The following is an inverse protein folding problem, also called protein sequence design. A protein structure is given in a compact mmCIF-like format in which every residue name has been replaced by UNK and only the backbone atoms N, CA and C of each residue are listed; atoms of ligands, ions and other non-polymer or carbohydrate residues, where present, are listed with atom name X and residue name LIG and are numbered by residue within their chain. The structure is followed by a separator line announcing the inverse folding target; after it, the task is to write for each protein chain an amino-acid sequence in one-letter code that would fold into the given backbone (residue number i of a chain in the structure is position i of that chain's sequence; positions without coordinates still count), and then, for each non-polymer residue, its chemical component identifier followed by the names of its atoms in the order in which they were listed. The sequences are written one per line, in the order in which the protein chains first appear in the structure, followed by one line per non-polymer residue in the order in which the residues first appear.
data_IF_285744305077
#
_entry.id   IF_285744305077
#
_cell.length_a   1.000
_cell.length_b   1.000
_cell.length_c   1.000
_cell.angle_alpha   90.00
_cell.angle_beta   90.00
_cell.angle_gamma   90.00
#
_symmetry.space_group_name_H-M   'P 1'
#
loop_
_entity.id
_entity.type
_entity.pdbx_description
1 polymer ?
#
# COMPACT_ATOMS: atom_id res chain seq x y z
N UNK A 1 26.59 14.99 -16.57
CA UNK A 1 26.89 14.23 -15.52
C UNK A 1 26.79 14.54 -14.31
N UNK A 2 27.59 15.20 -13.74
CA UNK A 2 27.80 15.96 -12.77
C UNK A 2 26.99 17.43 -12.54
N UNK A 3 26.94 18.04 -13.89
CA UNK A 3 25.96 19.35 -14.33
C UNK A 3 24.59 19.16 -14.05
N UNK A 4 23.93 18.13 -14.47
CA UNK A 4 22.55 17.33 -14.42
C UNK A 4 21.86 17.63 -12.78
N UNK A 5 22.98 17.05 -12.25
CA UNK A 5 23.07 16.95 -10.35
C UNK A 5 23.06 17.95 -9.67
N UNK A 6 23.59 18.78 -10.31
CA UNK A 6 23.64 20.13 -9.65
C UNK A 6 22.62 20.90 -9.90
N UNK A 7 21.73 20.87 -11.32
CA UNK A 7 21.12 21.95 -12.00
C UNK A 7 19.54 21.13 -11.44
N UNK A 8 19.66 19.54 -11.20
CA UNK A 8 18.20 18.97 -10.33
C UNK A 8 18.21 19.52 -9.41
N UNK A 9 19.91 19.86 -8.04
CA UNK A 9 19.63 20.53 -6.64
C UNK A 9 19.32 21.60 -6.51
N UNK A 10 19.54 22.60 -7.65
CA UNK A 10 18.99 23.87 -7.46
C UNK A 10 17.78 24.57 -8.01
N UNK A 11 17.36 23.16 -9.05
CA UNK A 11 15.99 23.78 -9.01
C UNK A 11 15.10 23.00 -8.05
N UNK A 12 15.17 21.96 -7.32
CA UNK A 12 14.51 21.52 -6.09
C UNK A 12 14.73 22.53 -4.70
N UNK A 13 16.19 23.27 -4.90
CA UNK A 13 16.16 24.45 -3.51
C UNK A 13 15.53 25.94 -3.84
N UNK A 14 15.30 26.17 -5.75
CA UNK A 14 14.26 27.05 -5.27
C UNK A 14 12.86 26.77 -5.70
N UNK A 15 12.51 25.69 -6.10
CA UNK A 15 11.57 25.46 -5.50
C UNK A 15 10.78 25.14 -4.06
N UNK A 16 11.76 24.97 -3.13
CA UNK A 16 11.65 25.14 -2.34
C UNK A 16 11.31 25.96 -1.48
N UNK A 17 12.26 27.38 -1.96
CA UNK A 17 12.13 28.76 -1.78
C UNK A 17 11.31 29.83 -1.72
N UNK A 18 10.80 28.85 -3.04
CA UNK A 18 9.13 29.49 -3.63
C UNK A 18 7.67 28.95 -2.73
N UNK A 19 8.09 27.48 -1.70
CA UNK A 19 7.20 27.32 -0.73
C UNK A 19 7.46 28.07 0.30
N UNK A 20 8.61 28.76 1.08
CA UNK A 20 8.47 29.54 1.85
C UNK A 20 8.46 30.58 1.60
N UNK A 21 8.33 31.77 0.50
CA UNK A 21 8.70 33.33 0.51
C UNK A 21 7.23 33.21 0.24
N UNK A 22 6.08 32.51 0.17
CA UNK A 22 4.71 32.97 0.40
C UNK A 22 3.96 32.66 1.39
N UNK A 23 4.96 32.72 2.94
CA UNK A 23 4.47 33.02 4.12
C UNK A 23 4.75 34.52 4.56
N UNK A 24 3.45 34.98 4.19
CA UNK A 24 3.62 36.59 4.90
C UNK A 24 3.67 38.09 3.55
N UNK A 25 2.45 37.80 3.50
CA UNK A 25 2.15 39.73 3.42
C UNK A 25 1.01 39.81 3.14
N UNK A 26 0.06 40.35 4.13
CA UNK A 26 -1.26 40.38 3.31
C UNK A 26 -1.60 41.77 3.83
N UNK A 27 -1.38 42.55 2.32
CA UNK A 27 -2.39 44.24 2.89
C UNK A 27 -2.54 44.41 1.39
N UNK A 28 -4.21 44.77 1.57
CA UNK A 28 -4.57 45.89 0.26
C UNK A 28 -3.98 46.80 -0.81
N UNK A 29 -3.81 47.01 -2.03
CA UNK A 29 -4.57 48.30 -1.86
C UNK A 29 -4.44 48.25 -4.09
N UNK A 30 -5.82 49.06 -4.46
CA UNK A 30 -5.80 49.05 -5.87
C UNK A 30 -4.59 49.68 -6.95
N UNK A 31 -4.91 49.48 -8.08
CA UNK A 31 -4.84 50.42 -9.18
C UNK A 31 -3.50 49.75 -10.56
N UNK A 32 -4.16 50.02 -11.48
CA UNK A 32 -2.97 49.91 -12.57
C UNK A 32 -2.87 49.12 -13.34
N UNK A 33 -3.32 48.90 -14.65
CA UNK A 33 -3.10 47.91 -16.12
C UNK A 33 -2.26 48.67 -17.17
N UNK A 34 -1.58 48.43 -17.19
CA UNK A 34 0.02 48.73 -18.56
C UNK A 34 0.07 47.19 -18.98
N UNK A 35 0.63 47.01 -20.26
CA UNK A 35 -0.11 46.57 -21.46
C UNK A 35 0.80 45.16 -21.96
N UNK A 36 0.52 44.27 -22.38
CA UNK A 36 0.38 43.18 -23.17
C UNK A 36 2.38 42.64 -23.61
N UNK A 37 2.93 42.11 -23.09
CA UNK A 37 4.17 41.57 -24.05
C UNK A 37 3.97 40.34 -24.43
N UNK A 38 4.70 39.50 -25.35
CA UNK A 38 4.08 38.75 -26.86
C UNK A 38 4.11 37.20 -26.13
N UNK A 39 3.72 36.35 -26.21
CA UNK A 39 4.08 35.52 -25.44
C UNK A 39 5.33 34.48 -26.39
N UNK A 40 6.27 34.18 -25.24
CA UNK A 40 7.39 33.07 -25.32
C UNK A 40 6.79 31.93 -25.83
N UNK A 41 7.27 31.89 -26.85
CA UNK A 41 6.89 30.26 -27.55
C UNK A 41 7.79 29.54 -26.56
N UNK A 42 7.30 28.60 -25.63
CA UNK A 42 7.60 27.17 -24.43
C UNK A 42 8.07 26.06 -25.84
N UNK A 43 9.28 25.97 -25.85
CA UNK A 43 9.54 24.68 -26.95
C UNK A 43 8.75 23.19 -26.06
N UNK A 44 8.44 22.39 -26.40
CA UNK A 44 7.91 21.35 -26.07
C UNK A 44 8.57 20.56 -25.66
N UNK A 45 8.68 20.56 -24.12
CA UNK A 45 9.15 19.71 -23.51
C UNK A 45 8.86 18.26 -24.04
N UNK A 46 9.52 16.88 -24.47
CA UNK A 46 9.16 15.94 -24.49
C UNK A 46 9.25 15.13 -22.74
N UNK A 47 7.94 15.31 -22.64
CA UNK A 47 7.76 14.81 -21.01
C UNK A 47 7.39 13.19 -21.44
N UNK A 48 8.48 12.46 -21.02
CA UNK A 48 8.08 10.81 -21.38
C UNK A 48 7.01 10.51 -20.25
N UNK A 49 6.03 10.05 -21.42
CA UNK A 49 4.47 9.54 -20.61
C UNK A 49 5.06 8.80 -19.52
N UNK A 50 4.81 9.23 -18.56
CA UNK A 50 4.95 8.00 -17.10
C UNK A 50 3.45 7.27 -16.92
N UNK A 51 3.16 5.66 -16.59
CA UNK A 51 2.15 5.53 -16.04
C UNK A 51 1.20 4.56 -17.29
N UNK A 52 0.37 3.85 -17.22
CA UNK A 52 -0.35 2.98 -17.95
C UNK A 52 -0.36 1.87 -17.88
N UNK A 53 -1.04 1.08 -18.91
CA UNK A 53 -1.53 0.17 -18.30
C UNK A 53 -0.19 -1.16 -18.65
N UNK A 54 0.94 -0.36 -18.84
CA UNK A 54 2.46 -1.65 -19.20
C UNK A 54 3.08 -1.37 -17.33
N UNK A 55 2.85 -0.09 -16.77
CA UNK A 55 3.24 0.13 -15.29
C UNK A 55 2.13 -0.41 -14.76
N UNK A 56 0.57 -0.51 -14.76
CA UNK A 56 -0.09 -1.16 -14.14
C UNK A 56 -0.24 -2.91 -14.07
N UNK A 57 0.40 -3.36 -15.55
CA UNK A 57 0.24 -4.36 -15.26
C UNK A 57 1.67 -5.23 -14.55
N UNK A 58 2.68 -4.79 -14.31
CA UNK A 58 3.96 -5.02 -13.12
C UNK A 58 3.45 -4.82 -11.63
N UNK A 59 2.70 -3.68 -11.11
CA UNK A 59 1.48 -3.60 -10.40
C UNK A 59 0.75 -5.02 -10.03
N UNK A 60 0.31 -5.16 -10.77
CA UNK A 60 -1.03 -6.44 -11.08
C UNK A 60 0.28 -8.06 -10.72
N UNK A 61 1.15 -7.84 -11.46
CA UNK A 61 2.18 -9.01 -11.39
C UNK A 61 2.23 -9.35 -10.10
N UNK A 62 3.18 -8.11 -9.38
CA UNK A 62 3.53 -8.15 -7.83
C UNK A 62 2.41 -8.50 -7.02
N UNK A 63 1.08 -8.22 -7.36
CA UNK A 63 -0.02 -8.18 -6.10
C UNK A 63 -0.17 -9.73 -6.33
N UNK A 64 -0.24 -10.32 -7.45
CA UNK A 64 -0.29 -11.98 -7.25
C UNK A 64 0.58 -12.64 -6.74
N UNK A 65 1.73 -12.14 -7.00
CA UNK A 65 2.47 -12.83 -6.64
C UNK A 65 2.77 -12.68 -5.01
N UNK A 66 2.98 -11.39 -4.42
CA UNK A 66 2.79 -11.00 -3.58
C UNK A 66 1.58 -11.85 -2.12
N UNK A 67 0.41 -11.86 -3.19
CA UNK A 67 -0.60 -13.06 -2.71
C UNK A 67 -0.92 -14.30 -2.26
N UNK A 68 0.13 -14.52 -3.52
CA UNK A 68 0.51 -15.87 -3.20
C UNK A 68 0.89 -16.26 -2.18
N UNK A 69 2.64 -15.62 -2.52
CA UNK A 69 3.28 -15.99 -0.84
C UNK A 69 2.45 -15.80 0.30
N UNK A 70 1.80 -14.81 0.40
CA UNK A 70 1.11 -14.23 1.93
C UNK A 70 -0.32 -15.56 2.20
N UNK A 71 -0.66 -16.38 1.45
CA UNK A 71 -1.46 -17.15 1.31
C UNK A 71 -1.06 -18.34 1.53
N UNK A 72 0.09 -18.42 1.04
CA UNK A 72 1.03 -19.90 0.93
C UNK A 72 1.13 -20.16 2.66
N UNK A 73 1.47 -19.31 3.23
CA UNK A 73 1.53 -19.38 4.77
C UNK A 73 0.38 -19.61 5.55
N UNK A 74 -0.67 -18.65 5.16
CA UNK A 74 -1.55 -18.12 6.26
C UNK A 74 -2.72 -19.51 6.22
N UNK A 75 -3.00 -19.88 4.89
CA UNK A 75 -3.88 -21.16 4.35
C UNK A 75 -3.98 -22.45 5.52
N UNK A 76 -2.64 -22.82 5.53
CA UNK A 76 -1.95 -23.69 6.23
C UNK A 76 -1.52 -23.69 7.40
N UNK A 77 -1.42 -22.06 8.47
CA UNK A 77 -1.12 -21.81 9.11
C UNK A 77 -1.26 -23.19 10.71
N UNK A 78 -2.71 -23.32 10.78
CA UNK A 78 -3.53 -23.78 11.73
C UNK A 78 -2.85 -25.11 11.69
N UNK A 79 -2.30 -25.92 10.14
CA UNK A 79 -2.00 -27.06 10.15
C UNK A 79 -0.61 -26.99 10.68
N UNK A 80 0.22 -26.25 10.36
CA UNK A 80 1.38 -26.15 10.87
C UNK A 80 2.01 -25.81 12.44
N UNK A 81 0.86 -25.22 12.99
CA UNK A 81 0.83 -24.94 14.42
C UNK A 81 0.50 -26.33 14.77
N UNK A 82 -0.49 -26.87 14.85
CA UNK A 82 -0.75 -27.66 15.16
C UNK A 82 -0.41 -29.19 14.91
N UNK A 83 0.54 -29.64 13.99
CA UNK A 83 1.24 -30.58 13.55
C UNK A 83 2.53 -30.54 13.54
N UNK A 84 3.24 -28.93 13.83
CA UNK A 84 4.60 -28.74 14.26
C UNK A 84 4.68 -28.40 15.76
N UNK A 85 4.20 -27.29 15.56
CA UNK A 85 4.15 -27.19 17.28
C UNK A 85 3.46 -27.63 18.21
N UNK A 86 2.66 -28.53 17.99
CA UNK A 86 2.03 -29.58 18.33
C UNK A 86 0.80 -28.62 19.33
N UNK A 87 0.54 -27.77 19.28
CA UNK A 87 -0.31 -26.94 19.69
C UNK A 87 -2.11 -27.70 19.65
N UNK A 88 -2.67 -27.80 20.58
CA UNK A 88 -4.44 -27.41 20.56
C UNK A 88 -5.11 -27.20 19.71
N UNK A 89 -5.68 -27.75 18.79
CA UNK A 89 -5.96 -27.30 17.83
C UNK A 89 -7.32 -25.59 17.80
N UNK A 90 -8.04 -25.91 19.43
CA UNK A 90 -8.42 -24.47 19.69
C UNK A 90 -7.66 -23.59 19.78
N UNK A 91 -6.57 -23.95 20.29
CA UNK A 91 -5.20 -22.95 20.80
C UNK A 91 -4.54 -22.05 19.05
N UNK A 92 -4.62 -22.76 18.19
CA UNK A 92 -4.03 -23.08 17.19
C UNK A 92 -4.95 -21.78 16.14
N UNK A 93 -6.29 -21.96 16.28
CA UNK A 93 -7.09 -21.58 15.50
C UNK A 93 -6.84 -20.07 15.84
N UNK A 94 -7.07 -19.93 16.98
CA UNK A 94 -7.00 -18.41 18.37
C UNK A 94 -5.89 -17.79 17.28
N UNK A 95 -4.87 -18.28 17.56
CA UNK A 95 -3.53 -17.72 17.25
C UNK A 95 -3.47 -17.25 16.11
N UNK A 96 -3.87 -18.03 15.05
CA UNK A 96 -4.52 -17.90 13.61
C UNK A 96 -5.30 -16.53 13.59
N UNK A 97 -6.41 -16.39 14.15
CA UNK A 97 -7.37 -15.52 14.20
C UNK A 97 -7.10 -14.23 14.64
N UNK A 98 -5.70 -14.16 15.35
CA UNK A 98 -5.38 -12.98 16.19
C UNK A 98 -4.36 -12.47 14.86
N UNK A 99 -3.52 -13.47 14.25
CA UNK A 99 -2.60 -12.81 13.13
C UNK A 99 -3.70 -12.82 12.10
N UNK A 100 -4.40 -12.85 11.59
CA UNK A 100 -5.28 -12.30 11.08
C UNK A 100 -5.81 -11.08 10.95
N UNK A 101 -6.27 -10.74 12.16
CA UNK A 101 -6.51 -9.44 12.61
C UNK A 101 -5.54 -9.01 12.39
N UNK A 102 -4.64 -9.18 12.95
CA UNK A 102 -2.97 -7.96 13.02
C UNK A 102 -3.43 -7.52 11.06
N UNK A 103 -2.96 -8.67 10.36
CA UNK A 103 -3.19 -7.91 9.07
C UNK A 103 -4.09 -7.13 8.95
N UNK A 104 -4.91 -6.95 9.26
CA UNK A 104 -6.04 -5.84 8.93
C UNK A 104 -5.44 -4.58 9.68
N UNK A 105 -5.24 -4.51 10.79
CA UNK A 105 -4.67 -3.44 11.51
C UNK A 105 -3.58 -2.86 11.24
N UNK A 106 -2.61 -3.64 10.65
CA UNK A 106 -1.45 -2.86 9.78
C UNK A 106 -1.47 -2.99 8.08
N UNK A 107 -2.77 -3.05 7.48
CA UNK A 107 -3.66 -2.23 6.35
C UNK A 107 -3.81 -0.93 6.66
N UNK A 108 -4.15 -0.66 7.74
CA UNK A 108 -4.63 0.84 8.23
C UNK A 108 -3.43 1.23 8.38
N UNK A 109 -2.14 1.14 9.23
CA UNK A 109 -0.93 1.15 9.19
C UNK A 109 -0.27 1.87 8.39
N UNK A 110 -0.33 1.06 7.22
CA UNK A 110 0.47 0.75 6.17
C UNK A 110 -0.46 1.63 5.05
N UNK A 111 -1.46 2.31 4.65
CA UNK A 111 -2.46 3.26 4.31
C UNK A 111 -2.18 4.74 4.88
N UNK A 112 -2.12 4.64 6.49
CA UNK A 112 -2.04 6.22 7.23
C UNK A 112 -0.61 6.70 6.69
N UNK A 113 0.56 5.76 6.67
CA UNK A 113 2.03 5.79 6.13
C UNK A 113 2.22 6.28 4.79
N UNK A 114 1.59 5.60 3.81
CA UNK A 114 1.94 5.70 2.56
C UNK A 114 1.03 7.66 2.22
N UNK A 115 -0.07 8.06 3.04
CA UNK A 115 -0.71 8.95 2.86
C UNK A 115 -0.01 10.09 2.99
N UNK A 116 0.55 9.86 4.21
CA UNK A 116 0.84 10.99 5.44
C UNK A 116 2.41 11.43 5.18
N UNK A 117 3.33 10.51 5.14
CA UNK A 117 4.81 10.51 5.69
C UNK A 117 6.07 10.25 4.38
N UNK A 118 5.39 9.24 3.60
CA UNK A 118 6.54 8.13 2.64
C UNK A 118 6.13 8.40 1.52
N UNK A 119 5.07 8.42 0.76
CA UNK A 119 4.11 8.26 -0.37
C UNK A 119 4.26 6.97 -0.50
N UNK A 120 3.26 6.70 -1.64
CA UNK A 120 1.89 5.38 -2.15
C UNK A 120 3.71 4.37 -2.48
N UNK A 121 4.71 4.83 -3.16
CA UNK A 121 5.70 3.88 -3.48
C UNK A 121 6.56 3.44 -2.88
N UNK A 122 6.85 4.17 -2.24
CA UNK A 122 8.11 4.25 -1.11
C UNK A 122 7.42 3.11 0.25
N UNK A 123 6.05 3.08 0.50
CA UNK A 123 5.23 2.77 1.59
C UNK A 123 5.40 1.18 1.12
N UNK A 124 5.18 0.93 -0.28
CA UNK A 124 5.05 -0.29 -0.77
C UNK A 124 6.01 -0.81 -0.77
N UNK A 125 7.32 -0.44 -1.50
CA UNK A 125 8.78 -1.09 -1.22
C UNK A 125 8.93 -1.59 0.23
N UNK A 126 9.07 -0.60 1.17
CA UNK A 126 9.14 -0.70 2.08
C UNK A 126 8.83 -2.45 2.93
N UNK A 127 7.50 -1.96 2.97
CA UNK A 127 6.46 -3.39 3.33
C UNK A 127 6.70 -4.20 2.77
N UNK A 128 7.03 -4.39 1.32
CA UNK A 128 7.70 -5.53 0.69
C UNK A 128 9.09 -6.44 1.08
N UNK A 129 9.90 -5.57 1.31
CA UNK A 129 10.51 -5.78 2.30
C UNK A 129 11.01 -6.08 3.39
N UNK A 130 10.23 -5.95 4.19
CA UNK A 130 9.77 -6.43 5.52
C UNK A 130 9.14 -8.01 5.26
N UNK A 131 7.99 -8.15 4.51
CA UNK A 131 7.47 -9.35 3.50
C UNK A 131 8.52 -10.18 3.50
N UNK A 132 9.34 -9.68 2.84
CA UNK A 132 10.64 -10.63 2.46
C UNK A 132 11.61 -11.20 3.64
N UNK A 133 11.55 -10.46 4.60
CA UNK A 133 12.91 -10.73 5.70
C UNK A 133 11.48 -11.50 6.71
N UNK A 134 10.89 -11.48 6.61
CA UNK A 134 9.53 -12.63 7.32
C UNK A 134 9.53 -13.92 6.52
N UNK A 135 9.14 -13.99 5.40
CA UNK A 135 9.25 -15.04 4.31
C UNK A 135 10.75 -15.74 5.03
N UNK A 136 11.79 -15.34 4.36
CA UNK A 136 13.13 -15.57 5.01
C UNK A 136 13.16 -16.04 6.49
N UNK A 137 13.34 -15.56 7.45
CA UNK A 137 13.06 -15.89 8.86
C UNK A 137 12.18 -16.97 8.84
N UNK A 138 11.40 -17.06 8.47
CA UNK A 138 10.24 -17.93 9.22
C UNK A 138 10.40 -19.40 8.00
N UNK A 139 11.07 -19.49 6.72
CA UNK A 139 11.78 -20.68 5.86
C UNK A 139 13.02 -21.33 7.05
N UNK A 140 13.84 -20.26 7.44
CA UNK A 140 15.28 -20.63 8.27
C UNK A 140 14.62 -21.40 9.58
N UNK A 141 13.93 -20.85 10.11
CA UNK A 141 13.35 -20.94 11.40
C UNK A 141 12.33 -22.44 11.28
N UNK A 142 12.23 -22.60 10.08
CA UNK A 142 11.22 -24.20 10.09
C UNK A 142 12.19 -24.66 9.71
N UNK A 143 13.38 -24.68 9.09
CA UNK A 143 14.27 -25.62 8.25
C UNK A 143 15.19 -25.93 9.62
N UNK A 144 15.37 -25.48 10.24
CA UNK A 144 16.58 -25.69 11.33
C UNK A 144 16.23 -25.91 12.54
N UNK A 145 15.28 -25.20 13.37
CA UNK A 145 14.78 -25.60 14.55
C UNK A 145 13.28 -26.51 14.74
N UNK A 146 12.79 -26.42 13.27
CA UNK A 146 10.74 -26.65 14.15
C UNK A 146 10.76 -27.77 13.52
N UNK A 147 11.66 -28.44 12.17
CA UNK A 147 11.42 -29.57 11.44
C UNK A 147 11.99 -30.98 11.61
N UNK A 148 11.88 -31.54 12.93
CA UNK A 148 12.97 -32.43 13.37
C UNK A 148 12.13 -33.59 14.34
N UNK A 149 12.38 -34.68 13.46
CA UNK A 149 13.26 -34.91 12.16
C UNK A 149 12.85 -34.34 10.79
N UNK A 150 14.12 -34.54 10.34
CA UNK A 150 13.36 -33.81 8.59
C UNK A 150 12.19 -34.09 8.02
N UNK A 151 11.34 -33.38 7.47
CA UNK A 151 10.43 -33.89 6.87
C UNK A 151 8.96 -34.30 7.58
N UNK A 152 8.90 -34.12 9.45
CA UNK A 152 8.28 -34.32 10.07
C UNK A 152 6.69 -33.42 9.80
N UNK A 153 5.92 -33.41 10.44
CA UNK A 153 4.34 -32.67 10.24
C UNK A 153 3.80 -33.34 9.06
N UNK A 154 3.56 -34.31 8.38
CA UNK A 154 2.67 -34.58 7.66
C UNK A 154 1.56 -35.51 8.13
N UNK A 155 1.54 -35.29 9.14
CA UNK A 155 0.11 -36.09 10.10
C UNK A 155 0.92 -37.83 9.71
N UNK A 156 2.04 -37.91 10.11
CA UNK A 156 2.07 -39.72 10.21
C UNK A 156 3.41 -39.40 11.07
N UNK A 157 4.19 -38.84 10.52
CA UNK A 157 5.82 -38.45 11.53
C UNK A 157 5.22 -37.23 12.13
N UNK A 158 5.84 -37.65 14.05
CA UNK A 158 5.28 -36.53 14.67
C UNK A 158 6.53 -36.02 14.69
N UNK A 159 6.29 -34.75 14.93
CA UNK A 159 7.69 -33.88 15.10
C UNK A 159 8.32 -33.41 16.24
N UNK A 160 9.56 -33.46 17.09
CA UNK A 160 10.10 -33.55 18.45
C UNK A 160 9.97 -32.21 19.22
N UNK A 161 9.80 -32.08 20.47
CA UNK A 161 9.51 -30.91 20.73
C UNK A 161 10.36 -29.69 20.30
N UNK A 162 9.87 -28.45 19.54
CA UNK A 162 10.61 -27.42 19.05
C UNK A 162 11.25 -27.10 20.46
N UNK A 163 12.10 -26.12 19.91
CA UNK A 163 13.30 -25.15 21.24
C UNK A 163 12.48 -23.65 20.61
N UNK A 164 12.46 -23.25 22.16
CA UNK A 164 11.52 -22.18 23.15
C UNK A 164 12.19 -20.67 21.85
N UNK A 165 13.22 -21.04 21.56
CA UNK A 165 14.25 -19.89 20.59
C UNK A 165 13.47 -19.89 19.21
N UNK A 166 13.60 -21.20 18.75
CA UNK A 166 12.51 -21.39 17.55
C UNK A 166 11.72 -21.35 17.20
N UNK A 167 10.55 -21.72 18.31
CA UNK A 167 9.11 -21.08 18.99
C UNK A 167 9.09 -19.48 18.71
N UNK A 168 9.88 -18.70 18.97
CA UNK A 168 9.59 -17.03 19.49
C UNK A 168 10.03 -16.37 17.98
N UNK A 169 11.53 -16.84 17.35
CA UNK A 169 11.28 -16.36 15.86
C UNK A 169 10.84 -17.09 15.26
N UNK A 170 9.86 -17.98 15.23
CA UNK A 170 8.96 -18.28 14.23
C UNK A 170 7.33 -17.20 14.29
N UNK A 171 7.32 -17.07 15.78
CA UNK A 171 6.06 -15.79 15.96
C UNK A 171 6.73 -14.68 15.06
N UNK A 172 7.78 -14.03 15.70
CA UNK A 172 8.22 -13.04 14.88
C UNK A 172 8.02 -13.00 13.32
N UNK A 173 8.60 -14.37 13.11
CA UNK A 173 8.92 -13.89 11.64
C UNK A 173 7.05 -14.46 11.17
N UNK A 174 6.14 -15.04 11.56
CA UNK A 174 4.72 -14.89 11.04
C UNK A 174 4.21 -13.28 11.02
N UNK A 175 4.21 -12.56 12.11
CA UNK A 175 3.74 -11.35 12.47
C UNK A 175 4.60 -10.37 11.46
N UNK A 176 6.03 -10.74 11.17
CA UNK A 176 6.54 -9.93 10.14
C UNK A 176 6.10 -9.81 8.87
N UNK A 177 5.63 -10.98 8.41
CA UNK A 177 4.81 -11.66 7.28
C UNK A 177 3.11 -10.40 7.40
N UNK A 178 2.59 -10.37 8.29
CA UNK A 178 1.62 -10.02 8.63
C UNK A 178 1.78 -8.72 8.52
N UNK A 179 2.80 -7.64 8.80
CA UNK A 179 2.90 -6.49 8.94
C UNK A 179 3.54 -5.93 7.24
N UNK A 180 4.25 -6.79 6.39
CA UNK A 180 4.22 -6.90 5.63
C UNK A 180 3.83 -6.65 4.35
N UNK A 181 2.86 -7.77 4.47
CA UNK A 181 1.58 -8.28 3.49
C UNK A 181 0.73 -7.14 3.66
N UNK A 182 0.07 -6.48 4.84
CA UNK A 182 -0.80 -5.70 5.47
C UNK A 182 -0.73 -4.01 5.07
N UNK A 183 0.56 -3.74 5.34
CA UNK A 183 0.89 -2.47 4.69
C UNK A 183 1.08 -2.24 3.39
N UNK A 184 1.53 -3.59 2.45
CA UNK A 184 1.41 -3.33 1.33
C UNK A 184 0.27 -3.31 0.32
N UNK A 185 -0.35 -4.32 0.80
CA UNK A 185 -1.58 -4.42 -0.15
C UNK A 185 -2.28 -2.91 -0.33
N UNK A 186 -3.22 -2.55 0.84
CA UNK A 186 -4.31 -1.19 0.76
C UNK A 186 -3.00 -0.35 -0.96
N UNK A 187 -1.60 0.08 0.00
CA UNK A 187 -0.78 1.23 -0.50
C UNK A 187 -0.70 0.63 -2.04
N UNK A 188 -0.50 -0.50 -2.59
CA UNK A 188 -0.37 -0.80 -3.66
C UNK A 188 -1.04 -1.06 -4.81
N UNK A 189 -2.68 -1.31 -4.12
CA UNK A 189 -4.09 -0.49 -4.80
C UNK A 189 -3.94 0.47 -5.22
N UNK A 190 -3.72 1.71 -4.17
CA UNK A 190 -3.75 3.20 -5.05
C UNK A 190 -2.49 3.11 -5.63
N UNK A 191 -1.43 2.91 -5.01
CA UNK A 191 -0.48 3.33 -6.48
C UNK A 191 -0.51 2.57 -7.92
N UNK A 192 -1.59 1.46 -7.99
CA UNK A 192 -1.45 0.68 -9.35
C UNK A 192 -2.28 1.91 -9.98
N UNK A 193 -3.69 2.68 -9.46
CA UNK A 193 -4.65 3.19 -9.69
C UNK A 193 -3.96 4.32 -10.07
N UNK A 194 -2.96 4.80 -9.29
CA UNK A 194 -1.97 6.32 -9.77
C UNK A 194 -1.48 6.28 -11.18
N UNK A 195 -1.63 4.91 -12.24
CA UNK A 195 -0.74 4.79 -13.22
C UNK A 195 -1.78 5.36 -14.33
N UNK A 196 -3.03 5.63 -14.02
CA UNK A 196 -4.00 5.96 -15.00
C UNK A 196 -4.13 7.68 -14.65
N UNK A 197 -4.43 8.16 -15.64
CA UNK A 197 -4.90 10.07 -15.24
C UNK A 197 -6.75 10.41 -14.82
N UNK A 198 -6.97 10.88 -13.79
CA UNK A 198 -8.21 10.94 -14.10
C UNK A 198 -9.01 12.27 -14.59
N UNK A 199 -7.75 13.20 -15.27
CA UNK A 199 -8.53 14.19 -16.85
C UNK A 199 -8.69 13.61 -17.70
N UNK A 200 -8.35 12.41 -18.21
CA UNK A 200 -8.79 11.64 -19.38
C UNK A 200 -9.93 10.40 -19.05
N UNK A 201 -11.23 11.08 -20.10
CA UNK A 201 -12.01 10.03 -19.71
C UNK A 201 -11.23 8.42 -20.24
N UNK A 202 -10.73 8.43 -20.63
CA UNK A 202 -9.74 7.31 -20.92
C UNK A 202 -9.22 6.34 -20.07
N UNK A 203 -8.38 7.42 -19.24
CA UNK A 203 -7.93 7.27 -17.99
C UNK A 203 -8.74 6.78 -16.34
N UNK A 204 -10.21 7.19 -16.77
CA UNK A 204 -11.37 6.78 -15.55
C UNK A 204 -11.56 5.79 -15.85
N UNK A 205 -11.70 5.36 -17.36
CA UNK A 205 -12.57 4.11 -17.88
C UNK A 205 -11.37 3.03 -17.03
N UNK A 206 -9.98 3.37 -17.53
CA UNK A 206 -8.91 2.37 -16.90
C UNK A 206 -8.69 1.75 -15.93
N UNK A 207 -8.85 3.06 -15.19
CA UNK A 207 -8.94 2.93 -13.59
C UNK A 207 -9.62 2.30 -12.99
N UNK A 208 -11.14 2.11 -13.31
CA UNK A 208 -12.02 0.96 -12.86
C UNK A 208 -11.92 -0.50 -13.28
N UNK A 209 -11.29 -0.71 -14.65
CA UNK A 209 -10.52 -1.53 -15.08
C UNK A 209 -9.63 -2.18 -14.56
N UNK A 210 -8.48 -1.10 -13.84
CA UNK A 210 -7.43 -1.64 -13.02
C UNK A 210 -8.20 -2.78 -11.92
N UNK A 211 -9.10 -1.75 -11.28
CA UNK A 211 -9.32 -2.92 -9.84
C UNK A 211 -10.25 -4.04 -9.98
N UNK A 212 -10.75 -3.80 -11.53
CA UNK A 212 -11.43 -5.49 -11.68
C UNK A 212 -9.99 -6.17 -12.20
N UNK A 213 -9.30 -6.18 -12.53
CA UNK A 213 -7.86 -7.03 -12.49
C UNK A 213 -7.08 -7.35 -11.57
N UNK A 214 -7.24 -6.03 -10.73
CA UNK A 214 -6.69 -6.18 -9.58
C UNK A 214 -7.60 -7.16 -8.46
N UNK A 215 -8.58 -7.02 -7.65
CA UNK A 215 -9.20 -8.15 -7.58
C UNK A 215 -9.06 -9.44 -8.27
N UNK A 216 -9.01 -9.85 -9.30
CA UNK A 216 -8.40 -10.61 -10.20
C UNK A 216 -7.44 -11.41 -10.23
N UNK A 217 -6.19 -10.56 -9.91
CA UNK A 217 -4.83 -10.90 -9.41
C UNK A 217 -4.57 -11.64 -8.08
N UNK A 218 -5.78 -10.83 -7.17
CA UNK A 218 -5.60 -11.40 -5.63
C UNK A 218 -6.14 -12.83 -6.12
N UNK A 219 -7.04 -13.02 -6.33
CA UNK A 219 -8.43 -14.40 -6.55
C UNK A 219 -7.43 -15.04 -7.14
N UNK A 220 -6.25 -14.92 -8.35
CA UNK A 220 -5.37 -15.74 -9.23
C UNK A 220 -4.02 -16.37 -8.31
N UNK A 221 -3.66 -15.11 -7.25
CA UNK A 221 -2.88 -15.50 -6.18
C UNK A 221 -2.91 -16.54 -5.32
N UNK A 222 -4.26 -16.62 -4.76
CA UNK A 222 -4.79 -17.15 -3.72
C UNK A 222 -5.58 -18.94 -4.70
N UNK A 223 -5.62 -18.49 -5.36
CA UNK A 223 -5.68 -20.03 -6.10
C UNK A 223 -4.64 -20.81 -6.25
N UNK A 224 -3.53 -20.51 -6.72
CA UNK A 224 -2.08 -21.23 -6.62
C UNK A 224 -1.92 -21.58 -5.53
N UNK A 225 -1.89 -20.24 -4.21
CA UNK A 225 -1.84 -20.74 -3.37
C UNK A 225 -2.27 -21.85 -2.90
N UNK A 226 -3.69 -21.69 -2.94
CA UNK A 226 -4.68 -23.12 -2.27
C UNK A 226 -4.68 -24.35 -2.55
N UNK A 227 -4.12 -24.50 -3.66
CA UNK A 227 -3.54 -25.65 -4.83
C UNK A 227 -2.44 -26.48 -4.22
N UNK A 228 -1.16 -25.44 -5.21
CA UNK A 228 -0.12 -26.16 -5.16
C UNK A 228 0.91 -26.06 -3.96
N UNK A 229 0.60 -24.98 -3.22
CA UNK A 229 1.39 -24.64 -1.48
C UNK A 229 1.03 -25.65 -0.84
N UNK A 230 -0.84 -25.27 -0.79
CA UNK A 230 -0.81 -26.65 0.14
C UNK A 230 -0.76 -28.09 -0.47
N UNK A 231 -1.06 -28.50 -1.63
CA UNK A 231 -0.63 -29.76 -1.82
C UNK A 231 0.85 -29.91 -1.06
N UNK A 232 1.77 -29.25 -1.42
CA UNK A 232 3.30 -29.46 -0.86
C UNK A 232 3.19 -29.64 0.68
N UNK A 233 2.46 -28.56 1.59
CA UNK A 233 2.52 -28.51 3.24
C UNK A 233 1.78 -29.41 3.42
N UNK A 234 0.64 -30.32 2.93
CA UNK A 234 -0.02 -31.21 3.35
C UNK A 234 1.02 -32.39 3.27
N UNK A 235 1.68 -32.71 2.35
CA UNK A 235 2.48 -33.85 2.01
C UNK A 235 3.84 -33.24 3.22
N UNK A 236 3.60 -32.78 4.14
CA UNK A 236 5.08 -32.72 4.63
C UNK A 236 6.19 -31.82 4.46
N UNK A 237 6.13 -31.11 3.13
CA UNK A 237 7.23 -30.13 2.25
C UNK A 237 6.99 -28.77 2.53
N UNK A 238 6.67 -28.52 4.11
CA UNK A 238 6.61 -27.73 5.22
C UNK A 238 7.88 -26.46 4.44
N UNK A 239 8.86 -26.67 3.94
CA UNK A 239 10.34 -26.25 3.89
C UNK A 239 10.01 -25.41 2.75
N UNK A 240 9.78 -26.74 1.88
CA UNK A 240 9.85 -25.92 0.44
C UNK A 240 8.68 -25.25 0.09
N UNK A 241 7.48 -25.20 0.79
CA UNK A 241 6.08 -24.43 0.42
C UNK A 241 6.94 -23.33 0.94
N UNK A 242 6.99 -22.71 2.05
CA UNK A 242 7.78 -21.32 2.27
C UNK A 242 9.02 -21.27 1.60
N UNK A 243 9.99 -21.44 1.08
CA UNK A 243 10.92 -21.05 0.03
C UNK A 243 10.08 -20.89 -0.96
N UNK A 244 8.97 -21.24 -1.71
CA UNK A 244 8.74 -20.97 -2.98
C UNK A 244 7.77 -19.73 -2.83
N UNK A 245 6.96 -19.42 -1.26
CA UNK A 245 6.39 -18.28 -0.94
C UNK A 245 7.55 -17.31 -1.10
N UNK A 246 8.85 -17.51 -0.81
CA UNK A 246 9.80 -16.44 -0.58
C UNK A 246 9.84 -15.92 -1.77
N UNK A 247 10.55 -17.14 -3.39
CA UNK A 247 10.72 -16.96 -4.19
C UNK A 247 9.87 -16.13 -5.40
N UNK A 248 8.37 -16.37 -4.65
CA UNK A 248 7.22 -15.89 -5.65
C UNK A 248 7.34 -14.34 -4.83
N UNK A 249 7.18 -13.72 -3.73
CA UNK A 249 7.51 -12.57 -2.83
C UNK A 249 8.98 -11.85 -3.96
N UNK A 250 9.43 -12.48 -4.04
CA UNK A 250 10.97 -11.67 -4.30
C UNK A 250 10.77 -11.75 -6.05
N UNK A 251 10.13 -12.82 -6.51
CA UNK A 251 10.20 -11.80 -7.80
C UNK A 251 8.93 -10.76 -8.31
N UNK A 252 7.81 -11.26 -6.86
CA UNK A 252 7.25 -10.02 -7.30
C UNK A 252 7.69 -8.66 -6.78
N UNK A 253 8.57 -8.50 -6.17
CA UNK A 253 9.85 -7.00 -5.73
C UNK A 253 10.33 -6.77 -6.87
N UNK A 254 11.11 -8.18 -7.41
CA UNK A 254 11.61 -7.56 -8.70
C UNK A 254 11.30 -7.05 -9.95
N UNK A 255 9.77 -7.34 -10.02
CA UNK A 255 9.33 -6.61 -11.04
C UNK A 255 8.89 -5.16 -10.70
N UNK A 256 8.22 -5.48 -9.81
CA UNK A 256 7.48 -4.10 -9.20
C UNK A 256 9.16 -2.82 -9.24
N UNK A 257 10.28 -3.54 -8.75
CA UNK A 257 11.12 -2.20 -8.59
C UNK A 257 11.87 -1.95 -10.08
N UNK A 258 12.04 -2.87 -11.36
CA UNK A 258 12.30 -2.96 -12.42
C UNK A 258 11.47 -2.31 -13.22
N UNK A 259 10.13 -1.86 -12.75
CA UNK A 259 8.70 -0.92 -13.38
C UNK A 259 9.10 0.67 -12.97
N UNK A 260 10.33 0.90 -12.27
CA UNK A 260 10.02 2.23 -11.54
C UNK A 260 10.43 2.87 -12.62
N UNK A 261 10.81 3.25 -13.59
CA UNK A 261 11.22 3.99 -14.65
C UNK A 261 9.92 4.31 -15.00
N UNK A 262 9.16 4.03 -15.51
CA UNK A 262 8.04 3.74 -16.00
C UNK A 262 6.80 4.21 -14.99
N UNK A 263 6.63 4.22 -13.36
CA UNK A 263 5.81 4.64 -12.66
C UNK A 263 5.24 6.18 -12.80
N UNK A 264 4.18 6.54 -12.80
CA UNK A 264 3.65 7.33 -12.14
C UNK A 264 3.48 7.57 -10.70
N UNK A 265 4.30 9.10 -10.16
CA UNK A 265 4.20 8.56 -8.86
C UNK A 265 3.69 10.57 -8.07
N UNK A 266 2.55 10.19 -7.09
CA UNK A 266 1.98 11.33 -6.54
C UNK A 266 2.08 11.66 -5.48
N UNK A 267 2.59 12.44 -4.96
CA UNK A 267 3.22 13.31 -3.45
C UNK A 267 2.26 13.06 -2.67
N UNK A 268 2.40 12.48 -1.54
CA UNK A 268 1.70 12.37 -0.45
C UNK A 268 1.33 13.61 -0.20
N UNK A 269 -0.31 13.66 0.65
CA UNK A 269 -1.02 14.35 0.85
C UNK A 269 -1.25 15.13 1.98
N UNK A 270 -0.24 14.59 2.76
CA UNK A 270 0.07 15.39 4.22
C UNK A 270 -0.92 14.15 5.22
N UNK A 271 -0.64 14.36 6.82
CA UNK A 271 -1.32 13.83 7.82
C UNK A 271 -2.76 14.24 7.20
N UNK A 272 -3.90 12.98 7.35
CA UNK A 272 -5.20 12.91 7.33
C UNK A 272 -5.77 13.62 8.69
N UNK A 273 -5.21 13.22 10.02
CA UNK A 273 -5.60 13.27 11.27
C UNK A 273 -5.77 14.48 11.48
N UNK A 274 -4.79 15.23 11.52
CA UNK A 274 -5.40 16.64 11.83
C UNK A 274 -7.20 16.81 11.38
N UNK A 275 -7.67 16.75 9.79
CA UNK A 275 -8.68 17.13 9.51
C UNK A 275 -10.13 16.37 9.94
N UNK A 276 -9.51 15.26 10.40
CA UNK A 276 -10.67 14.11 10.73
C UNK A 276 -11.03 14.50 12.50
N UNK A 277 -9.73 14.98 13.07
CA UNK A 277 -9.73 15.80 14.62
C UNK A 277 -10.94 17.02 14.32
N UNK A 278 -10.00 18.06 13.75
CA UNK A 278 -11.45 19.26 13.21
C UNK A 278 -12.65 18.54 13.22
N UNK A 279 -13.42 17.66 12.37
CA UNK A 279 -15.03 17.67 12.45
C UNK A 279 -14.64 17.04 13.71
N UNK A 280 -14.41 16.53 14.36
CA UNK A 280 -14.65 16.22 15.76
C UNK A 280 -14.99 17.44 16.82
N UNK A 281 -13.68 17.79 16.53
CA UNK A 281 -13.57 19.24 17.68
C UNK A 281 -14.58 19.93 17.36
N UNK A 282 -14.97 20.02 16.13
CA UNK A 282 -16.25 21.14 14.95
C UNK A 282 -17.39 20.84 15.57
N UNK A 283 -17.77 19.27 15.42
CA UNK A 283 -19.02 18.69 15.66
C UNK A 283 -19.07 19.02 17.16
N UNK A 284 -18.18 18.93 18.78
CA UNK A 284 -17.98 18.81 19.31
C UNK A 284 -18.40 20.65 20.22
N UNK A 285 -17.77 21.37 19.24
CA UNK A 285 -17.52 22.66 19.91
C UNK A 285 -19.20 23.64 19.05
N UNK A 286 -19.51 23.05 18.11
CA UNK A 286 -20.82 23.27 17.46
C UNK A 286 -22.34 22.42 17.95
N UNK A 287 -22.02 21.85 18.86
CA UNK A 287 -23.11 20.98 19.11
C UNK A 287 -24.47 21.01 19.71
N UNK A 288 -24.26 22.29 20.32
CA UNK A 288 -25.97 23.33 20.87
C UNK A 288 -25.80 24.86 19.40
N UNK A 289 -25.14 24.55 18.75
CA UNK A 289 -25.93 25.68 18.00
C UNK A 289 -26.96 25.16 17.08
N UNK A 290 -27.86 25.86 16.57
CA UNK A 290 -29.31 25.91 15.96
C UNK A 290 -28.99 26.42 14.79
N UNK A 291 -28.66 25.34 13.75
CA UNK A 291 -28.73 25.29 12.71
C UNK A 291 -29.59 26.19 11.63
N UNK A 292 -29.24 26.97 11.10
CA UNK A 292 -29.69 28.00 10.33
C UNK A 292 -30.58 27.10 9.15
N UNK A 293 -30.63 28.32 8.19
CA UNK A 293 -32.06 27.45 6.97
C UNK A 293 -31.25 26.19 6.40
N UNK A 294 -32.16 25.41 5.87
CA UNK A 294 -31.22 24.21 4.77
C UNK A 294 -30.37 24.60 3.55
N UNK A 295 -31.37 25.05 3.58
CA UNK A 295 -30.83 26.27 1.93
C UNK A 295 -29.32 26.70 1.62
N UNK A 296 -29.49 27.23 3.00
CA UNK A 296 -27.76 28.32 3.14
C UNK A 296 -26.79 27.19 3.49
N UNK A 297 -26.48 25.37 3.56
CA UNK A 297 -25.41 24.65 3.74
C UNK A 297 -24.93 24.37 2.36
N UNK A 298 -24.79 25.57 2.11
CA UNK A 298 -23.35 24.90 0.83
C UNK A 298 -22.28 25.54 0.41
N UNK A 299 -20.88 24.77 -0.10
CA UNK A 299 -20.30 25.48 -0.40
C UNK A 299 -20.24 26.57 -1.20
N UNK A 300 -19.54 28.04 -0.65
CA UNK A 300 -19.51 29.42 -0.94
C UNK A 300 -19.12 29.26 -2.56
N UNK A 301 -19.60 29.97 -3.59
CA UNK A 301 -18.77 30.61 -4.71
C UNK A 301 -17.43 30.52 -4.90
N UNK A 302 -17.01 30.18 -6.10
CA UNK A 302 -15.69 30.15 -6.05
C UNK A 302 -14.71 28.91 -6.98
N UNK A 303 -14.23 29.25 -7.25
CA UNK A 303 -12.95 28.00 -8.16
C UNK A 303 -12.38 27.77 -7.59
N UNK A 304 -12.19 27.56 -6.00
CA UNK A 304 -11.00 26.61 -4.92
C UNK A 304 -12.04 25.97 -3.80
N UNK A 305 -12.22 24.82 -3.61
CA UNK A 305 -12.70 24.18 -2.34
C UNK A 305 -12.50 25.11 -1.32
N UNK A 306 -13.44 25.10 -0.59
CA UNK A 306 -13.09 25.54 1.39
C UNK A 306 -11.65 24.43 1.73
N UNK A 307 -11.74 23.65 1.24
CA UNK A 307 -10.77 22.60 1.46
C UNK A 307 -9.69 22.47 0.61
N UNK A 308 -8.28 23.30 1.37
CA UNK A 308 -7.23 23.27 0.52
C UNK A 308 -6.74 21.87 -0.16
N UNK A 309 -7.09 21.72 -0.89
CA UNK A 309 -6.29 20.12 -1.96
C UNK A 309 -7.18 18.81 -2.09
N UNK A 310 -8.50 19.66 -1.88
CA UNK A 310 -9.88 18.95 -2.23
C UNK A 310 -10.48 19.52 -3.78
N UNK A 311 -10.99 18.89 -4.73
CA UNK A 311 -11.57 18.89 -5.84
C UNK A 311 -13.21 19.40 -5.09
N UNK A 312 -13.27 20.74 -6.04
CA UNK A 312 -14.93 21.48 -5.58
C UNK A 312 -15.84 20.16 -5.91
N UNK A 313 -16.96 20.32 -4.93
CA UNK A 313 -17.93 19.72 -4.98
C UNK A 313 -18.84 20.39 -5.55
N UNK A 314 -19.83 20.49 -6.90
CA UNK A 314 -20.40 21.77 -7.45
C UNK A 314 -21.65 20.81 -6.55
N UNK A 315 -22.76 22.45 -7.08
CA UNK A 315 -24.41 21.81 -6.47
C UNK A 315 -25.25 21.04 -7.51
N UNK A 316 -25.78 20.13 -7.64
CA UNK A 316 -27.09 19.74 -8.31
C UNK A 316 -27.66 19.99 -7.98
N UNK A 317 -28.62 20.08 -8.14
CA UNK A 317 -30.28 20.37 -8.19
C UNK A 317 -30.67 19.09 -8.40
N UNK A 318 -30.54 18.06 -8.75
CA UNK A 318 -30.94 16.64 -9.22
C UNK A 318 -31.94 16.05 -8.08
N UNK A 319 -31.29 16.14 -6.83
CA UNK A 319 -32.06 16.11 -5.64
C UNK A 319 -33.14 16.75 -4.62
N UNK A 320 -34.31 16.99 -5.40
CA UNK A 320 -35.40 17.92 -4.51
C UNK A 320 -36.62 16.45 -4.00
#
# INVERSE_FOLDING_TARGET
RSEDLIQHREDADNEFKNCINNDGDGNNSRENATPISPPNVVAPSFKKKRGGWKSAILVLANQALATLAFFGVGVNLVLFLTRVLRQENAVAANNVSVWTGTVYLFSLVGAFLSDSYWGRFLTCTVFQLILLLGLVLLSLTSWLFLLDPKGCGDGKLVCHETSVIGEIIFYISIYMVALGYGGHQPTCATFGADQFDDSDPKGESSKAAFFCYFYFALNCGSLFSNTVLVYYEDNGYWTLGFWVSFAAALLGVILFVVGTPGYRFIKACGNPLPRVAQVFVAAYRKCNIKVSNPNELYEVGGSESAIKGTRKIVHSEYFG
#
